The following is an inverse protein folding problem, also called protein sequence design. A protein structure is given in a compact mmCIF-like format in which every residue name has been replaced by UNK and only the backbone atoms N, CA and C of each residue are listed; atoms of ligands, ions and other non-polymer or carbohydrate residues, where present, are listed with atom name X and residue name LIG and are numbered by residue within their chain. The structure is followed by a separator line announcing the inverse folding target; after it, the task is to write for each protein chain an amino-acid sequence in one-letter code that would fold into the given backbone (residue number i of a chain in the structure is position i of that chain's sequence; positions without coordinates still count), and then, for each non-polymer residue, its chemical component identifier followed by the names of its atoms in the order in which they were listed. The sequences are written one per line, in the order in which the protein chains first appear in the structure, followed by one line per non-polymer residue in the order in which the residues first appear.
data_IF_605862157387
#
_entry.id   IF_605862157387
#
_cell.length_a   1.000
_cell.length_b   1.000
_cell.length_c   1.000
_cell.angle_alpha   90.00
_cell.angle_beta   90.00
_cell.angle_gamma   90.00
#
_symmetry.space_group_name_H-M   'P 1'
#
loop_
_entity.id
_entity.type
_entity.pdbx_description
1 polymer ?
#
# COMPACT_ATOMS: atom_id res chain seq x y z
N UNK A 1 41.88 -33.27 -2.43
CA UNK A 1 40.81 -32.95 -1.33
C UNK A 1 40.73 -31.36 -1.04
N UNK A 2 42.02 -30.30 -1.43
CA UNK A 2 41.86 -29.08 -1.49
C UNK A 2 40.99 -28.90 -2.70
N UNK A 3 40.90 -29.16 -4.18
CA UNK A 3 40.24 -28.68 -5.04
C UNK A 3 38.82 -28.75 -4.85
N UNK A 4 38.30 -30.48 -4.50
CA UNK A 4 36.64 -30.67 -3.89
C UNK A 4 36.22 -29.52 -2.78
N UNK A 5 36.62 -29.08 -2.09
CA UNK A 5 36.51 -28.23 -1.03
C UNK A 5 35.91 -26.44 -1.46
N UNK A 6 37.32 -26.59 -2.60
CA UNK A 6 37.32 -24.86 -3.14
C UNK A 6 35.64 -25.51 -4.27
N UNK A 7 35.42 -26.21 -4.85
CA UNK A 7 34.36 -26.32 -5.76
C UNK A 7 33.16 -26.43 -4.86
N UNK A 8 32.79 -26.89 -3.96
CA UNK A 8 31.89 -26.91 -3.26
C UNK A 8 31.11 -25.87 -2.52
N UNK A 9 32.20 -24.77 -2.24
CA UNK A 9 32.36 -23.91 -1.24
C UNK A 9 31.87 -22.69 -2.54
N UNK A 10 31.94 -22.83 -3.64
CA UNK A 10 31.33 -22.03 -4.86
C UNK A 10 30.10 -22.35 -5.22
N UNK A 11 29.68 -23.64 -4.79
CA UNK A 11 28.05 -23.73 -5.56
C UNK A 11 27.02 -23.50 -4.44
N UNK A 12 27.74 -23.40 -3.09
CA UNK A 12 26.85 -22.73 -2.01
C UNK A 12 26.96 -20.89 -1.84
N UNK A 13 27.26 -20.69 -2.47
CA UNK A 13 27.97 -18.79 -3.10
C UNK A 13 26.71 -18.35 -3.21
N UNK A 14 25.85 -19.50 -4.81
CA UNK A 14 25.23 -19.26 -5.59
C UNK A 14 23.55 -19.08 -5.50
N UNK A 15 23.75 -20.08 -3.92
CA UNK A 15 21.87 -19.95 -3.71
C UNK A 15 21.62 -18.87 -2.55
N UNK A 16 22.01 -17.62 -2.80
CA UNK A 16 22.02 -17.06 -2.02
C UNK A 16 21.11 -15.44 -2.19
N UNK A 17 20.50 -15.19 -3.48
CA UNK A 17 20.40 -14.29 -4.25
C UNK A 17 18.86 -15.01 -4.61
N UNK A 18 17.90 -15.21 -4.47
CA UNK A 18 16.47 -15.32 -4.86
C UNK A 18 16.20 -14.79 -3.82
N UNK A 19 15.64 -13.82 -2.75
CA UNK A 19 15.14 -13.26 -1.91
C UNK A 19 13.92 -12.40 -2.04
N UNK A 20 13.95 -12.09 -3.04
CA UNK A 20 13.29 -10.59 -3.79
C UNK A 20 13.00 -10.52 -5.35
N UNK A 21 13.18 -11.41 -6.14
CA UNK A 21 12.95 -10.84 -7.59
C UNK A 21 11.19 -11.28 -8.26
N UNK A 22 11.03 -12.10 -7.10
CA UNK A 22 10.23 -12.72 -7.73
C UNK A 22 8.37 -12.36 -7.57
N UNK A 23 7.97 -11.14 -6.46
CA UNK A 23 7.30 -10.89 -6.87
C UNK A 23 7.28 -9.01 -5.98
N UNK A 24 6.51 -7.99 -6.16
CA UNK A 24 6.85 -6.81 -5.50
C UNK A 24 6.23 -6.75 -4.66
N UNK A 25 7.53 -6.45 -3.51
CA UNK A 25 7.27 -5.93 -2.09
C UNK A 25 6.20 -5.34 -1.72
N UNK A 26 4.65 -5.92 -1.81
CA UNK A 26 3.59 -5.04 -2.13
C UNK A 26 3.59 -5.02 -0.49
N UNK A 27 3.70 -3.49 -0.03
CA UNK A 27 3.60 -3.36 1.15
C UNK A 27 2.71 -3.41 1.75
N UNK A 28 2.44 -4.58 3.19
CA UNK A 28 1.26 -5.38 3.55
C UNK A 28 0.52 -4.62 4.29
N UNK A 29 -0.81 -3.91 4.81
CA UNK A 29 -0.55 -2.75 5.99
C UNK A 29 -0.09 -1.53 5.94
N UNK A 30 0.33 -0.93 4.95
CA UNK A 30 0.80 0.46 4.77
C UNK A 30 -0.43 1.33 5.89
N UNK A 31 0.06 2.01 7.06
CA UNK A 31 -0.48 2.78 7.61
C UNK A 31 -0.56 4.06 7.15
N UNK A 32 -1.27 5.07 6.71
CA UNK A 32 -1.69 6.17 6.03
C UNK A 32 -2.63 7.23 6.86
N UNK A 33 -2.49 8.60 6.43
CA UNK A 33 -3.77 9.52 7.29
C UNK A 33 -4.20 9.82 6.01
N UNK A 34 -5.57 10.22 5.58
CA UNK A 34 -5.97 10.35 4.94
C UNK A 34 -6.84 12.47 4.99
N UNK A 35 -6.25 13.19 4.13
CA UNK A 35 -7.22 14.40 4.15
C UNK A 35 -8.17 14.26 2.88
N UNK A 36 -9.52 14.45 2.83
CA UNK A 36 -10.39 14.73 1.73
C UNK A 36 -10.69 16.40 1.57
N UNK A 37 -9.96 17.06 0.78
CA UNK A 37 -10.26 18.39 0.31
C UNK A 37 -12.05 18.47 -0.56
N UNK A 38 -12.94 18.58 -0.58
CA UNK A 38 -13.81 18.51 -1.06
C UNK A 38 -14.72 19.68 -1.72
N UNK A 39 -14.45 20.00 -2.73
CA UNK A 39 -15.13 21.51 -3.58
C UNK A 39 -16.63 21.47 -3.12
N UNK A 40 -16.94 22.50 -2.42
CA UNK A 40 -18.85 22.61 -2.59
C UNK A 40 -18.97 23.77 -2.98
N UNK A 41 -18.14 24.61 -3.82
CA UNK A 41 -18.79 25.76 -4.41
C UNK A 41 -19.75 25.52 -5.26
N UNK A 42 -20.47 27.09 -6.01
CA UNK A 42 -21.75 27.23 -6.78
C UNK A 42 -21.70 26.31 -7.92
N UNK A 43 -19.76 26.20 -8.43
CA UNK A 43 -19.65 25.72 -9.52
C UNK A 43 -20.18 24.27 -10.11
N UNK A 44 -20.39 23.07 -8.97
CA UNK A 44 -20.09 22.26 -8.47
C UNK A 44 -21.82 21.87 -8.61
N UNK A 45 -22.28 21.13 -9.64
CA UNK A 45 -23.73 20.75 -9.40
C UNK A 45 -24.00 20.28 -8.31
N UNK A 46 -25.31 20.17 -7.79
CA UNK A 46 -25.61 19.36 -6.87
C UNK A 46 -25.92 17.52 -7.25
N UNK A 47 -25.71 17.05 -8.34
CA UNK A 47 -25.56 15.94 -8.88
C UNK A 47 -24.23 15.62 -8.89
N UNK A 48 -23.08 16.22 -9.07
CA UNK A 48 -21.56 15.95 -9.42
C UNK A 48 -21.46 15.90 -7.92
N UNK A 49 -22.17 16.61 -6.95
CA UNK A 49 -21.34 16.75 -5.57
C UNK A 49 -21.83 15.30 -4.72
N UNK A 50 -23.28 14.51 -5.35
CA UNK A 50 -23.65 13.50 -4.63
C UNK A 50 -22.69 12.36 -5.24
N UNK A 51 -21.98 12.67 -6.32
CA UNK A 51 -21.25 11.13 -7.00
C UNK A 51 -19.67 11.64 -6.15
N UNK A 52 -19.79 12.79 -5.49
CA UNK A 52 -18.31 12.76 -5.27
C UNK A 52 -18.87 12.38 -3.80
N UNK A 53 -19.70 12.45 -3.29
CA UNK A 53 -19.84 11.84 -1.58
C UNK A 53 -19.69 9.82 -1.88
N UNK A 54 -20.56 9.26 -3.17
CA UNK A 54 -20.68 8.33 -3.24
C UNK A 54 -19.10 7.61 -3.55
N UNK A 55 -18.22 8.23 -4.45
CA UNK A 55 -17.19 8.37 -4.25
C UNK A 55 -16.55 7.93 -3.09
N UNK A 56 -16.63 9.13 -2.49
CA UNK A 56 -15.54 9.20 -0.75
C UNK A 56 -16.28 7.75 0.07
N UNK A 57 -17.47 7.04 -0.31
CA UNK A 57 -18.15 6.27 0.61
C UNK A 57 -17.52 4.84 -0.26
N UNK A 58 -17.16 4.96 -1.17
CA UNK A 58 -17.21 3.51 -2.17
C UNK A 58 -15.33 3.57 -1.59
N UNK A 59 -14.61 4.10 -1.97
CA UNK A 59 -13.46 4.61 -1.34
C UNK A 59 -13.15 3.84 0.14
N UNK A 60 -13.63 4.90 0.77
CA UNK A 60 -13.22 4.90 2.42
C UNK A 60 -14.06 3.46 2.87
N UNK A 61 -14.62 2.44 2.33
CA UNK A 61 -15.09 1.04 2.11
C UNK A 61 -13.89 0.04 2.02
N UNK A 62 -12.69 0.18 1.20
CA UNK A 62 -11.98 -0.71 1.17
C UNK A 62 -10.39 -0.35 1.57
N UNK A 63 -11.12 0.44 2.90
CA UNK A 63 -10.02 0.70 3.89
C UNK A 63 -10.21 0.26 5.47
N UNK A 64 -9.06 -0.21 5.76
CA UNK A 64 -9.13 -0.99 7.47
C UNK A 64 -9.47 0.58 8.06
N UNK A 65 -10.07 0.95 8.55
CA UNK A 65 -9.99 2.08 9.50
C UNK A 65 -10.08 1.81 11.03
N UNK A 66 -9.04 2.51 11.74
CA UNK A 66 -9.52 1.76 13.35
C UNK A 66 -9.35 2.97 14.05
N UNK A 67 -10.32 2.36 15.24
CA UNK A 67 -11.08 3.82 16.08
C UNK A 67 -9.53 4.47 17.01
N UNK A 68 -8.47 3.94 16.76
CA UNK A 68 -6.68 4.39 16.84
C UNK A 68 -6.72 5.80 16.36
N UNK A 69 -7.10 6.20 14.89
CA UNK A 69 -6.28 6.81 13.91
C UNK A 69 -7.68 7.88 13.01
N UNK A 70 -8.93 7.61 13.62
CA UNK A 70 -9.89 8.17 12.80
C UNK A 70 -9.70 9.47 13.85
N UNK A 71 -9.17 10.27 13.40
CA UNK A 71 -8.96 12.32 13.87
C UNK A 71 -10.37 12.88 13.04
N UNK A 72 -11.28 12.98 13.70
CA UNK A 72 -12.51 14.02 13.56
C UNK A 72 -12.46 15.11 14.24
N UNK A 73 -11.19 16.03 13.65
CA UNK A 73 -11.52 17.33 14.22
C UNK A 73 -12.90 18.01 13.86
N UNK A 74 -13.60 18.85 14.82
CA UNK A 74 -14.69 19.67 14.84
C UNK A 74 -13.87 21.03 14.48
#
# INVERSE_FOLDING_TARGET
MRVLVALLSLFSLTSASKLCLQAPCIPQAIDADFTFLVDSSNAVSAADFAQVKQWLLDFTSQLTLTNADSQFRE
#
